data_IF_574084513191
#
_entry.id   IF_574084513191
#
_cell.length_a   1.000
_cell.length_b   1.000
_cell.length_c   1.000
_cell.angle_alpha   90.00
_cell.angle_beta   90.00
_cell.angle_gamma   90.00
#
_symmetry.space_group_name_H-M   'P 1'
#
loop_
_entity.id
_entity.type
_entity.pdbx_description
1 polymer ?
#
# COMPACT_ATOMS: atom_id res chain seq x y z
N UNK A 1 42.16 -76.31 -5.38
CA UNK A 1 42.13 -76.23 -6.85
C UNK A 1 40.69 -75.48 -6.95
N UNK A 2 40.37 -74.16 -7.74
CA UNK A 2 40.00 -73.45 -8.04
C UNK A 2 38.45 -74.05 -8.61
N UNK A 3 37.17 -73.96 -8.23
CA UNK A 3 36.51 -72.88 -8.85
C UNK A 3 35.37 -72.23 -8.57
N UNK A 4 35.56 -70.88 -8.20
CA UNK A 4 34.71 -69.89 -7.99
C UNK A 4 33.75 -69.24 -9.25
N UNK A 5 32.94 -69.79 -9.66
CA UNK A 5 31.61 -69.91 -10.59
C UNK A 5 30.27 -69.32 -9.89
N UNK A 6 30.42 -67.96 -9.48
CA UNK A 6 29.03 -67.42 -8.50
C UNK A 6 29.28 -65.98 -8.71
N UNK A 7 30.05 -65.55 -9.55
CA UNK A 7 30.45 -64.12 -9.70
C UNK A 7 29.79 -62.87 -10.80
N UNK A 8 28.04 -63.32 -10.70
CA UNK A 8 27.72 -62.19 -12.04
C UNK A 8 26.01 -62.29 -11.65
N UNK A 9 25.68 -62.06 -10.67
CA UNK A 9 24.32 -61.41 -10.47
C UNK A 9 24.18 -59.93 -9.44
N UNK A 10 23.38 -58.77 -10.08
CA UNK A 10 22.94 -58.14 -9.18
C UNK A 10 23.85 -56.60 -9.05
N UNK A 11 24.61 -56.09 -9.80
CA UNK A 11 24.58 -54.64 -9.35
C UNK A 11 23.77 -53.61 -10.34
N UNK A 12 23.11 -52.92 -9.39
CA UNK A 12 22.74 -51.66 -9.79
C UNK A 12 20.95 -51.24 -9.79
N UNK A 13 20.63 -50.79 -8.70
CA UNK A 13 19.60 -50.06 -8.78
C UNK A 13 19.26 -49.57 -7.58
N UNK A 14 19.53 -47.85 -6.98
CA UNK A 14 19.24 -46.75 -6.07
C UNK A 14 19.61 -45.80 -6.33
N UNK A 15 19.70 -45.03 -7.71
CA UNK A 15 19.66 -43.97 -7.70
C UNK A 15 18.75 -43.10 -6.08
N UNK A 16 18.91 -43.22 -5.16
CA UNK A 16 18.30 -42.73 -4.06
C UNK A 16 17.78 -40.79 -5.12
N UNK A 17 16.92 -41.26 -5.13
CA UNK A 17 15.82 -39.97 -5.47
C UNK A 17 16.11 -38.49 -4.42
N UNK A 18 17.30 -37.78 -4.83
CA UNK A 18 17.14 -36.49 -4.20
C UNK A 18 16.17 -35.64 -5.09
N UNK A 19 14.61 -36.25 -4.67
CA UNK A 19 13.43 -35.16 -5.30
C UNK A 19 14.33 -33.86 -4.15
N UNK A 20 15.58 -32.85 -4.50
CA UNK A 20 15.72 -31.85 -4.65
C UNK A 20 13.73 -30.87 -4.37
N UNK A 21 13.81 -30.49 -3.06
CA UNK A 21 12.50 -29.43 -3.29
C UNK A 21 13.14 -28.74 -3.84
N UNK A 22 13.03 -28.49 -5.11
CA UNK A 22 13.35 -27.05 -5.49
C UNK A 22 11.69 -26.59 -5.57
N UNK A 23 11.68 -25.85 -4.23
CA UNK A 23 10.47 -24.46 -3.96
C UNK A 23 10.72 -23.75 -4.59
N UNK A 24 10.54 -23.15 -5.98
CA UNK A 24 10.41 -22.26 -7.07
C UNK A 24 9.96 -21.01 -5.71
N UNK A 25 10.42 -20.72 -5.22
CA UNK A 25 9.87 -19.69 -4.33
C UNK A 25 9.16 -18.40 -5.08
N UNK A 26 7.99 -18.86 -5.39
CA UNK A 26 7.43 -17.59 -6.39
C UNK A 26 7.72 -16.27 -5.67
N UNK A 27 8.47 -15.31 -6.22
CA UNK A 27 8.65 -14.11 -4.96
C UNK A 27 6.80 -13.43 -6.11
N UNK A 28 6.40 -12.69 -4.99
CA UNK A 28 5.02 -12.18 -5.16
C UNK A 28 5.36 -11.05 -5.89
N UNK A 29 5.40 -10.40 -7.27
CA UNK A 29 5.66 -9.15 -7.96
C UNK A 29 3.92 -8.38 -7.66
N UNK A 30 4.59 -7.47 -6.33
CA UNK A 30 3.65 -6.13 -6.81
C UNK A 30 3.69 -5.15 -7.46
N UNK A 31 3.04 -5.21 -8.18
CA UNK A 31 2.91 -3.78 -9.78
C UNK A 31 2.06 -2.63 -8.65
N UNK A 32 2.83 -1.19 -9.15
CA UNK A 32 2.68 -0.13 -8.86
C UNK A 32 0.33 -0.27 -9.17
N UNK A 33 -0.06 0.40 -8.47
CA UNK A 33 -1.57 1.21 -9.03
C UNK A 33 -1.38 1.78 -9.66
N UNK A 34 -2.80 0.48 -10.46
CA UNK A 34 -2.56 1.66 -12.08
C UNK A 34 -3.97 2.96 -12.21
N UNK A 35 -3.63 4.22 -12.36
CA UNK A 35 -3.81 5.38 -11.99
C UNK A 35 -5.10 5.87 -13.13
N UNK A 36 -4.49 5.12 -14.86
CA UNK A 36 -5.20 5.29 -15.93
C UNK A 36 -6.96 5.50 -15.67
N UNK A 37 -7.37 4.20 -14.53
CA UNK A 37 -8.53 3.84 -14.12
C UNK A 37 -9.54 5.07 -12.95
N UNK A 38 -8.37 5.55 -12.24
CA UNK A 38 -8.82 6.32 -11.83
C UNK A 38 -9.47 7.94 -12.16
N UNK A 39 -10.49 9.14 -11.59
CA UNK A 39 -10.49 10.18 -12.32
C UNK A 39 -9.51 11.19 -12.21
N UNK A 40 -9.50 12.19 -13.50
CA UNK A 40 -8.79 13.56 -13.53
C UNK A 40 -9.07 14.63 -13.08
N UNK A 41 -7.87 15.24 -12.68
CA UNK A 41 -8.56 16.48 -11.86
C UNK A 41 -7.55 17.68 -13.02
N UNK A 42 -8.48 18.59 -13.81
CA UNK A 42 -7.21 19.67 -14.07
C UNK A 42 -7.86 21.19 -13.19
N UNK A 43 -7.21 21.60 -12.89
CA UNK A 43 -7.20 22.91 -12.07
C UNK A 43 -6.96 24.14 -12.56
N UNK A 44 -7.59 24.95 -12.41
CA UNK A 44 -7.40 26.65 -12.96
C UNK A 44 -6.33 26.89 -11.77
N UNK A 45 -5.18 26.63 -12.28
CA UNK A 45 -4.07 26.59 -11.14
C UNK A 45 -2.69 26.69 -12.36
N UNK A 46 -1.00 27.46 -11.66
CA UNK A 46 -0.21 27.76 -12.47
C UNK A 46 0.60 26.82 -12.38
N UNK A 47 0.14 26.07 -10.76
CA UNK A 47 1.24 24.86 -10.78
C UNK A 47 0.22 23.96 -9.13
N UNK A 48 0.69 22.45 -9.43
CA UNK A 48 0.37 21.68 -8.47
C UNK A 48 2.18 21.07 -7.45
N UNK A 49 1.64 21.94 -6.16
CA UNK A 49 2.67 21.71 -5.15
C UNK A 49 2.07 20.61 -4.37
N UNK A 50 3.20 18.98 -3.89
CA UNK A 50 2.90 18.48 -3.03
C UNK A 50 4.07 18.19 -1.96
N UNK A 51 3.54 18.47 -0.71
CA UNK A 51 4.26 18.82 0.43
C UNK A 51 3.85 17.34 1.33
N UNK A 52 5.14 16.09 1.25
CA UNK A 52 5.20 14.82 2.60
C UNK A 52 5.74 15.37 3.67
N UNK A 53 6.81 16.48 3.99
CA UNK A 53 6.90 17.08 5.26
C UNK A 53 6.20 17.18 6.32
N UNK A 54 4.56 16.91 6.18
CA UNK A 54 3.57 17.49 7.11
C UNK A 54 3.49 16.32 7.78
N UNK A 55 3.60 15.05 7.63
CA UNK A 55 3.68 13.67 7.83
C UNK A 55 3.87 13.27 9.20
N UNK A 56 2.98 13.53 9.77
CA UNK A 56 3.44 12.63 11.30
C UNK A 56 4.10 11.48 11.54
N UNK A 57 5.65 12.00 12.12
CA UNK A 57 6.38 10.30 12.33
C UNK A 57 5.81 9.39 13.43
N UNK A 58 5.71 8.29 13.33
CA UNK A 58 4.97 7.55 13.73
C UNK A 58 6.31 6.28 14.83
N UNK A 59 6.50 6.11 15.92
CA UNK A 59 7.48 5.40 16.38
C UNK A 59 7.52 3.78 16.13
N UNK A 60 6.36 3.86 15.63
CA UNK A 60 5.84 2.34 15.41
C UNK A 60 5.74 2.02 13.59
N UNK A 61 5.79 3.01 12.99
CA UNK A 61 5.52 2.99 11.33
C UNK A 61 6.35 2.29 10.80
N UNK A 62 5.59 1.40 10.48
CA UNK A 62 6.16 -0.20 9.07
C UNK A 62 5.82 0.35 8.04
N UNK A 63 5.43 1.50 7.41
CA UNK A 63 5.30 2.10 6.19
C UNK A 63 6.31 1.33 5.12
N UNK A 64 7.50 1.29 5.19
CA UNK A 64 8.59 0.63 4.44
C UNK A 64 8.68 -0.81 4.41
N UNK A 65 7.81 -1.42 5.24
CA UNK A 65 7.35 -3.23 5.14
C UNK A 65 6.48 -3.42 4.14
N UNK A 66 5.57 -2.44 3.18
CA UNK A 66 4.65 -2.62 2.41
C UNK A 66 5.18 -2.58 0.95
N UNK A 67 4.80 -3.80 0.67
CA UNK A 67 5.56 -3.34 -1.19
C UNK A 67 5.24 -2.37 -1.82
N UNK A 68 4.07 -1.78 -1.68
CA UNK A 68 4.08 -0.64 -2.18
C UNK A 68 3.48 0.51 -1.32
N UNK A 69 3.89 1.73 -0.93
CA UNK A 69 3.48 2.49 -0.01
C UNK A 69 2.54 3.40 0.13
N UNK A 70 1.62 3.83 1.00
CA UNK A 70 0.70 4.96 1.38
C UNK A 70 1.23 6.26 0.31
N UNK A 71 2.62 6.38 0.34
CA UNK A 71 3.32 7.75 0.01
C UNK A 71 3.43 7.66 -1.68
N UNK A 72 4.57 6.63 -1.61
CA UNK A 72 4.37 6.68 -2.98
C UNK A 72 3.25 6.18 -3.97
N UNK A 73 2.12 5.65 -4.01
CA UNK A 73 1.16 5.51 -4.49
C UNK A 73 0.13 6.97 -4.58
N UNK A 74 0.08 7.66 -3.53
CA UNK A 74 -0.22 9.05 -3.41
C UNK A 74 0.07 9.94 -4.54
N UNK A 75 1.44 9.87 -4.43
CA UNK A 75 2.54 10.84 -5.06
C UNK A 75 2.25 10.25 -6.68
N UNK A 76 2.37 8.91 -7.15
CA UNK A 76 2.02 8.51 -8.28
C UNK A 76 0.75 8.90 -9.30
N UNK A 77 -0.27 9.12 -8.04
CA UNK A 77 -1.71 9.46 -8.75
C UNK A 77 -1.71 10.71 -9.12
N UNK A 78 -1.30 11.74 -8.01
CA UNK A 78 -1.06 13.20 -8.09
C UNK A 78 -0.35 13.58 -9.41
N UNK A 79 0.58 12.89 -10.05
CA UNK A 79 1.13 13.21 -11.12
C UNK A 79 0.31 12.77 -12.02
N UNK A 80 0.18 11.62 -11.95
CA UNK A 80 -0.85 11.30 -12.88
C UNK A 80 -2.19 11.73 -12.89
N UNK A 81 -3.10 12.66 -12.21
CA UNK A 81 -4.44 12.41 -12.07
C UNK A 81 -4.89 13.94 -11.55
N UNK A 82 -3.55 14.84 -11.27
CA UNK A 82 -4.08 16.38 -10.92
C UNK A 82 -2.87 16.75 -11.93
N UNK A 83 -3.82 17.83 -12.61
CA UNK A 83 -2.85 18.85 -13.47
C UNK A 83 -2.91 20.60 -12.44
N UNK A 84 -2.30 21.20 -13.41
CA UNK A 84 -2.60 22.30 -13.42
C UNK A 84 -2.83 22.80 -14.69
N UNK A 85 -3.58 23.40 -15.28
CA UNK A 85 -3.97 23.53 -16.59
C UNK A 85 -3.82 25.54 -17.24
N UNK A 86 -3.44 25.50 -16.27
CA UNK A 86 -3.21 27.14 -16.48
C UNK A 86 -2.27 27.96 -15.88
N UNK A 87 -0.81 28.25 -16.62
CA UNK A 87 0.34 28.94 -16.41
C UNK A 87 -0.15 30.29 -15.46
N UNK A 88 -1.47 31.10 -16.41
CA UNK A 88 -1.28 32.25 -16.28
C UNK A 88 -1.86 32.85 -14.69
N UNK A 89 -2.76 31.32 -14.51
CA UNK A 89 -3.61 31.62 -13.02
C UNK A 89 -2.98 32.49 -11.87
N UNK A 90 -3.27 32.97 -11.49
CA UNK A 90 -3.09 33.60 -9.83
C UNK A 90 -2.82 32.55 -9.06
N UNK A 91 -3.95 31.31 -8.83
CA UNK A 91 -3.85 30.11 -8.24
C UNK A 91 -2.65 29.29 -8.63
N UNK A 92 -2.37 28.42 -7.38
CA UNK A 92 -1.72 27.26 -6.73
C UNK A 92 -2.43 26.20 -5.93
N UNK A 93 -2.48 24.76 -6.09
CA UNK A 93 -2.88 23.80 -5.73
C UNK A 93 -1.96 23.35 -4.68
N UNK A 94 -2.26 23.24 -3.58
CA UNK A 94 -1.04 22.49 -2.94
C UNK A 94 -1.95 21.26 -1.59
N UNK A 95 -0.87 20.28 -1.88
CA UNK A 95 -1.23 19.14 -1.14
C UNK A 95 -0.42 18.61 -0.29
N UNK A 96 -1.20 18.97 0.79
CA UNK A 96 -0.38 18.75 2.25
C UNK A 96 -0.84 17.50 2.83
N UNK A 97 0.50 16.41 3.14
CA UNK A 97 0.09 14.90 3.22
C UNK A 97 0.43 14.99 4.98
N UNK A 98 -0.90 14.69 5.59
CA UNK A 98 -0.77 14.89 7.27
C UNK A 98 -0.49 13.66 7.56
N UNK A 99 -0.76 12.51 7.24
CA UNK A 99 -0.45 11.58 7.43
C UNK A 99 -0.79 10.10 6.44
N UNK A 100 0.53 9.53 6.60
CA UNK A 100 0.78 8.27 6.23
C UNK A 100 1.54 7.46 6.17
N UNK A 101 0.90 6.49 7.17
CA UNK A 101 1.90 5.67 7.60
C UNK A 101 0.73 4.39 7.92
N UNK A 102 1.80 3.13 8.41
CA UNK A 102 1.16 1.44 8.59
C UNK A 102 1.75 1.58 10.20
N UNK A 103 1.55 0.92 11.31
CA UNK A 103 1.39 0.67 12.62
C UNK A 103 1.22 -1.14 12.45
N UNK A 104 2.07 -1.44 13.09
CA UNK A 104 1.81 -2.85 13.71
C UNK A 104 1.78 -3.09 15.41
N UNK A 105 0.47 -3.68 15.58
CA UNK A 105 0.35 -3.67 17.17
C UNK A 105 0.05 -5.75 17.48
N UNK A 106 0.82 -6.01 18.75
CA UNK A 106 0.69 -7.52 18.73
C UNK A 106 -0.65 -7.46 19.51
N UNK A 107 -1.52 -8.74 18.97
CA UNK A 107 -2.10 -9.51 19.35
C UNK A 107 -2.25 -9.71 20.65
N UNK A 108 -2.76 -9.94 21.93
CA UNK A 108 -3.09 -10.84 23.28
C UNK A 108 -3.41 -11.90 22.62
N UNK A 109 -2.54 -13.58 22.54
CA UNK A 109 -3.07 -14.11 21.92
C UNK A 109 -4.16 -15.04 23.03
N UNK A 110 -5.48 -15.09 22.25
CA UNK A 110 -6.90 -15.69 22.76
C UNK A 110 -6.80 -16.86 23.04
N UNK A 111 -6.71 -17.46 24.47
CA UNK A 111 -6.74 -18.57 24.67
C UNK A 111 -8.71 -18.97 25.01
N UNK A 112 -9.65 -18.52 24.62
CA UNK A 112 -10.75 -18.75 24.53
C UNK A 112 -10.95 -19.37 23.40
N UNK A 113 -11.86 -20.43 24.12
CA UNK A 113 -12.80 -21.55 23.45
C UNK A 113 -13.78 -20.77 22.34
N UNK A 114 -13.69 -19.91 21.95
CA UNK A 114 -14.62 -19.48 21.00
C UNK A 114 -14.01 -19.36 19.83
N UNK A 115 -12.56 -19.82 19.98
CA UNK A 115 -11.51 -19.83 18.61
C UNK A 115 -11.66 -20.91 18.41
N UNK A 116 -11.97 -21.92 18.40
CA UNK A 116 -12.48 -23.66 17.91
C UNK A 116 -12.09 -24.01 16.61
N UNK A 117 -12.85 -23.12 15.87
CA UNK A 117 -13.47 -22.55 14.41
C UNK A 117 -12.60 -21.52 13.58
N UNK A 118 -11.88 -20.74 14.17
CA UNK A 118 -10.90 -20.09 13.86
C UNK A 118 -9.60 -20.34 13.92
N UNK A 119 -8.45 -19.50 12.97
CA UNK A 119 -7.16 -19.22 13.18
C UNK A 119 -7.00 -17.96 14.40
N UNK A 120 -5.59 -18.04 15.36
CA UNK A 120 -5.77 -17.59 16.18
C UNK A 120 -4.36 -16.29 15.11
N UNK A 121 -5.11 -15.01 15.38
CA UNK A 121 -4.65 -13.79 15.04
C UNK A 121 -3.61 -13.41 15.62
N UNK A 122 -2.67 -12.88 15.51
CA UNK A 122 -1.14 -12.66 16.59
C UNK A 122 -0.73 -11.00 16.34
N UNK A 123 -1.28 -10.87 14.92
CA UNK A 123 -0.55 -9.02 15.18
C UNK A 123 -2.06 -8.24 14.20
N UNK A 124 -2.09 -6.55 14.51
CA UNK A 124 -3.20 -6.15 13.87
C UNK A 124 -2.38 -5.43 13.22
N UNK A 125 -2.73 -4.59 12.09
CA UNK A 125 -2.17 -3.39 11.23
C UNK A 125 -3.39 -2.46 10.90
N UNK A 126 -2.69 -1.07 11.42
CA UNK A 126 -3.86 0.27 11.58
C UNK A 126 -2.73 0.88 11.25
N UNK A 127 -3.62 1.85 9.50
CA UNK A 127 -2.88 2.34 8.43
C UNK A 127 -3.61 4.09 8.38
N UNK A 128 -3.02 5.08 8.27
CA UNK A 128 -3.50 6.21 8.25
C UNK A 128 -3.45 6.59 6.49
N UNK A 129 -4.11 7.38 5.92
CA UNK A 129 -3.90 8.70 5.20
C UNK A 129 -4.99 9.42 5.74
N UNK A 130 -3.85 10.70 5.34
CA UNK A 130 -4.58 12.21 4.80
C UNK A 130 -3.98 13.11 4.56
N UNK A 131 -4.83 13.54 4.04
CA UNK A 131 -4.65 15.01 2.87
C UNK A 131 -4.94 16.08 2.74
N UNK A 132 -4.79 17.15 2.94
CA UNK A 132 -5.27 18.70 2.69
C UNK A 132 -4.66 19.21 1.46
N UNK A 133 -6.35 19.08 0.64
CA UNK A 133 -5.93 19.63 -0.58
C UNK A 133 -6.31 21.69 -0.35
N UNK A 134 -5.78 22.22 -0.94
CA UNK A 134 -5.11 23.72 -0.26
C UNK A 134 -4.91 24.43 -1.83
N UNK A 135 -5.78 25.16 -1.93
CA UNK A 135 -5.86 26.78 -3.34
C UNK A 135 -5.56 27.76 -2.76
N UNK A 136 -4.42 28.17 -3.04
CA UNK A 136 -4.27 29.89 -2.52
C UNK A 136 -4.02 30.25 -3.64
N UNK A 137 -4.47 31.63 -3.37
CA UNK A 137 -3.56 32.78 -4.37
C UNK A 137 -2.36 33.07 -3.94
N UNK A 138 -1.53 33.53 -4.98
CA UNK A 138 0.01 33.80 -4.97
C UNK A 138 0.88 34.63 -4.11
N UNK A 139 -0.31 35.37 -3.44
CA UNK A 139 0.40 36.29 -2.27
C UNK A 139 -0.47 36.19 -1.09
N UNK A 140 -1.57 35.02 -0.97
CA UNK A 140 -2.12 34.91 0.02
C UNK A 140 -1.71 33.66 1.05
N UNK A 141 -1.74 33.68 2.41
CA UNK A 141 -1.09 32.82 3.59
C UNK A 141 -1.89 31.96 3.78
N UNK A 142 -3.23 32.35 3.67
CA UNK A 142 -4.81 31.69 4.24
C UNK A 142 -5.77 31.02 2.55
N UNK A 143 -5.45 29.48 2.44
CA UNK A 143 -6.31 29.37 1.32
C UNK A 143 -7.31 29.80 0.92
N UNK A 144 -8.20 30.16 -0.40
CA UNK A 144 -9.18 30.43 -0.56
C UNK A 144 -10.32 29.30 -0.64
N UNK A 145 -9.73 28.00 -1.16
CA UNK A 145 -10.91 27.03 -0.94
C UNK A 145 -9.43 25.72 0.14
N UNK A 146 -10.16 24.72 0.17
CA UNK A 146 -9.65 23.60 1.77
C UNK A 146 -10.72 22.82 0.96
N UNK A 147 -10.07 21.16 1.18
CA UNK A 147 -11.21 20.03 0.84
C UNK A 147 -9.64 19.23 1.84
N UNK A 148 -10.14 18.26 3.24
CA UNK A 148 -9.66 17.45 4.04
C UNK A 148 -10.06 16.27 3.46
N UNK A 149 -9.37 14.87 3.31
CA UNK A 149 -9.54 13.59 3.25
C UNK A 149 -8.81 12.55 3.75
N UNK A 150 -9.13 11.75 4.47
CA UNK A 150 -9.07 11.14 5.35
C UNK A 150 -9.35 9.61 5.37
N UNK A 151 -8.50 8.27 5.12
CA UNK A 151 -9.06 7.34 5.45
C UNK A 151 -8.43 6.39 6.29
N UNK A 152 -9.02 5.51 6.62
CA UNK A 152 -8.66 4.45 8.00
C UNK A 152 -8.53 3.32 7.42
N UNK A 153 -7.73 2.28 7.92
CA UNK A 153 -7.57 0.61 7.30
C UNK A 153 -6.82 0.20 8.51
N UNK A 154 -7.72 -0.78 8.78
CA UNK A 154 -7.11 -2.31 9.58
C UNK A 154 -7.03 -3.53 9.16
N UNK A 155 -6.47 -4.32 9.26
CA UNK A 155 -6.05 -5.79 9.17
C UNK A 155 -5.56 -6.76 9.99
N UNK A 156 -5.89 -7.96 9.85
CA UNK A 156 -5.15 -8.90 10.88
C UNK A 156 -4.56 -10.08 10.37
N UNK A 157 -3.40 -10.45 11.10
CA UNK A 157 -2.66 -11.73 10.23
C UNK A 157 -3.23 -12.95 11.17
N UNK A 158 -3.19 -13.93 10.90
CA UNK A 158 -3.00 -14.94 11.70
C UNK A 158 -1.57 -15.68 12.18
N UNK A 159 -1.93 -16.34 13.09
CA UNK A 159 -0.82 -17.04 13.55
C UNK A 159 -0.23 -18.30 12.64
N UNK A 160 1.34 -18.37 12.25
CA UNK A 160 2.17 -19.11 11.94
C UNK A 160 1.92 -18.44 10.01
N UNK A 161 1.01 -17.25 9.70
CA UNK A 161 1.36 -16.87 8.73
C UNK A 161 2.74 -16.42 7.70
N UNK A 162 3.00 -16.55 6.45
CA UNK A 162 4.44 -16.22 6.22
C UNK A 162 4.58 -14.67 6.06
N UNK A 163 6.04 -14.60 5.58
CA UNK A 163 6.55 -12.82 5.35
C UNK A 163 5.60 -12.44 4.29
N UNK A 164 5.65 -13.98 2.93
CA UNK A 164 5.04 -13.54 1.73
C UNK A 164 3.16 -13.32 2.14
N UNK A 165 2.87 -13.57 3.47
CA UNK A 165 1.16 -13.33 3.46
C UNK A 165 0.97 -12.00 4.41
N UNK A 166 2.32 -12.06 5.05
CA UNK A 166 2.42 -10.46 5.68
C UNK A 166 2.40 -9.40 4.37
N UNK A 167 3.42 -9.51 3.51
CA UNK A 167 3.41 -8.53 2.38
C UNK A 167 1.96 -8.49 1.32
N UNK A 168 1.59 -9.25 1.30
CA UNK A 168 0.29 -9.43 0.50
C UNK A 168 -0.70 -8.92 1.33
N UNK A 169 -0.94 -8.70 2.35
CA UNK A 169 -2.16 -8.75 3.22
C UNK A 169 -1.60 -6.66 3.19
N UNK A 170 -0.45 -6.36 3.23
CA UNK A 170 -0.19 -5.41 3.37
C UNK A 170 -0.46 -4.49 2.19
N UNK A 171 0.27 -5.50 0.71
CA UNK A 171 -0.09 -4.64 -0.20
C UNK A 171 -1.90 -4.75 -0.77
N UNK A 172 -2.59 -5.77 -0.07
CA UNK A 172 -4.03 -5.25 -0.11
C UNK A 172 -4.58 -4.51 0.71
N UNK A 173 -4.55 -3.93 2.34
CA UNK A 173 -4.35 -2.78 2.82
C UNK A 173 -4.13 -1.57 2.20
N UNK A 174 -2.96 -1.19 1.73
CA UNK A 174 -2.59 0.24 1.14
C UNK A 174 -4.20 0.09 -0.26
N UNK A 175 -3.35 -0.82 -1.22
CA UNK A 175 -4.51 -0.91 -2.37
C UNK A 175 -5.76 -0.69 -2.17
N UNK A 176 -6.40 -0.99 -0.93
CA UNK A 176 -8.08 -0.66 -0.34
C UNK A 176 -7.75 0.41 -0.05
N UNK A 177 -7.15 0.97 1.05
CA UNK A 177 -7.37 2.17 1.57
C UNK A 177 -7.29 3.39 0.13
N UNK A 178 -6.29 3.35 -0.76
CA UNK A 178 -5.94 4.24 -1.62
C UNK A 178 -7.02 4.05 -2.74
N UNK A 179 -7.77 3.54 -2.89
CA UNK A 179 -8.90 3.17 -3.75
C UNK A 179 -10.11 3.89 -3.04
N UNK A 180 -9.80 3.88 -1.61
CA UNK A 180 -11.17 4.48 -0.61
C UNK A 180 -11.08 6.02 -0.48
N UNK A 181 -9.73 6.27 -0.69
CA UNK A 181 -9.15 7.98 -0.90
C UNK A 181 -9.51 8.53 -1.72
N UNK A 182 -9.09 7.77 -2.70
CA UNK A 182 -9.16 8.32 -4.47
C UNK A 182 -11.34 8.31 -4.50
N UNK A 183 -12.07 7.72 -3.65
CA UNK A 183 -13.35 7.73 -3.83
C UNK A 183 -13.78 8.75 -3.32
N UNK A 184 -13.32 8.82 -1.99
CA UNK A 184 -13.53 10.14 -1.47
C UNK A 184 -13.47 11.35 -1.84
N UNK A 185 -11.97 11.28 -2.40
CA UNK A 185 -11.48 12.58 -3.26
C UNK A 185 -12.80 12.84 -4.24
N UNK A 186 -13.08 11.90 -4.61
CA UNK A 186 -14.06 12.66 -6.25
C UNK A 186 -15.37 12.53 -5.64
N UNK A 187 -15.80 12.18 -4.69
CA UNK A 187 -17.12 12.32 -3.98
C UNK A 187 -17.07 13.98 -3.37
N UNK A 188 -15.92 14.45 -3.16
CA UNK A 188 -15.89 15.99 -2.52
C UNK A 188 -15.26 17.23 -3.15
N UNK A 189 -14.33 17.01 -4.35
CA UNK A 189 -13.43 17.96 -4.84
C UNK A 189 -14.74 18.95 -5.77
N UNK A 190 -15.67 18.48 -5.97
CA UNK A 190 -16.60 19.18 -6.99
C UNK A 190 -17.43 19.79 -5.78
N UNK A 191 -17.96 19.58 -4.80
CA UNK A 191 -18.13 20.62 -3.41
C UNK A 191 -17.04 21.67 -3.36
N UNK A 192 -16.17 21.40 -2.83
CA UNK A 192 -14.99 22.21 -2.02
C UNK A 192 -14.07 23.13 -3.48
N UNK A 193 -13.58 22.50 -4.44
CA UNK A 193 -12.68 22.61 -5.24
C UNK A 193 -13.31 22.91 -6.38
N UNK A 194 -14.50 23.05 -6.76
CA UNK A 194 -14.94 22.47 -8.49
C UNK A 194 -14.97 24.30 -9.08
N UNK A 195 -15.15 25.05 -8.25
CA UNK A 195 -15.12 26.48 -8.91
C UNK A 195 -13.80 27.07 -9.77
N UNK A 196 -12.53 25.79 -9.53
CA UNK A 196 -11.37 25.90 -9.61
C UNK A 196 -10.80 24.46 -10.73
N UNK A 197 -12.07 24.24 -11.28
CA UNK A 197 -11.51 22.59 -11.87
C UNK A 197 -12.37 23.01 -13.39
N UNK A 198 -11.23 22.55 -14.18
CA UNK A 198 -11.84 22.92 -16.00
C UNK A 198 -12.36 21.71 -16.71
#
# INVERSE_FOLDING_TARGET
MKNINNLLKLIVLMPLLLVGCSSNIEIPKFNAINNSTFPKYNFDASKVVINFNQAASHSNDISNEAPVSLESSLRSWVNSNISADNYNSPYYLKLSVIDAFITEKKLPSSTSWKNKLGRPQDVEYKAKLAVNFELYEVNNVIPIAEMKVSVKGEQTLNSGDSLADKQKLLDELVRKMFKDFVKITDNNIYNYLGKFLR
#
